data_IF_805252377055
#
_entry.id   IF_805252377055
#
_cell.length_a   1.000
_cell.length_b   1.000
_cell.length_c   1.000
_cell.angle_alpha   90.00
_cell.angle_beta   90.00
_cell.angle_gamma   90.00
#
_symmetry.space_group_name_H-M   'P 1'
#
loop_
_entity.id
_entity.type
_entity.pdbx_description
1 polymer ?
#
# COMPACT_ATOMS: atom_id res chain seq x y z
N UNK A 1 -25.86 3.90 10.97
CA UNK A 1 -25.19 3.63 10.48
C UNK A 1 -23.73 3.44 11.19
N UNK A 2 -23.36 2.08 10.44
CA UNK A 2 -22.11 1.55 10.90
C UNK A 2 -20.95 1.90 10.41
N UNK A 3 -20.08 3.26 11.18
CA UNK A 3 -19.06 4.02 10.53
C UNK A 3 -18.18 3.27 10.34
N UNK A 4 -17.89 1.98 10.56
CA UNK A 4 -16.81 0.84 9.63
C UNK A 4 -16.96 0.95 8.55
N UNK A 5 -18.37 0.23 8.09
CA UNK A 5 -19.13 -0.13 6.62
C UNK A 5 -18.59 1.23 6.06
N UNK A 6 -19.18 2.39 6.75
CA UNK A 6 -19.01 3.84 5.87
C UNK A 6 -17.31 3.65 5.01
N UNK A 7 -16.94 3.45 6.14
CA UNK A 7 -15.22 3.97 5.56
C UNK A 7 -14.39 2.84 5.02
N UNK A 8 -15.13 1.43 5.11
CA UNK A 8 -14.99 0.45 4.09
C UNK A 8 -15.14 0.93 2.74
N UNK A 9 -16.16 1.31 2.40
CA UNK A 9 -16.84 1.47 1.16
C UNK A 9 -15.79 2.92 0.61
N UNK A 10 -15.53 3.78 1.49
CA UNK A 10 -14.54 4.96 0.55
C UNK A 10 -13.16 4.52 0.12
N UNK A 11 -12.83 3.90 1.52
CA UNK A 11 -11.23 3.39 0.82
C UNK A 11 -11.57 2.10 -0.48
N UNK A 12 -12.25 1.18 -0.64
CA UNK A 12 -12.57 0.56 -1.71
C UNK A 12 -13.16 1.49 -2.77
N UNK A 13 -14.00 2.38 -2.53
CA UNK A 13 -14.10 3.29 -3.92
C UNK A 13 -12.43 3.96 -4.34
N UNK A 14 -12.22 4.31 -3.32
CA UNK A 14 -10.68 5.04 -3.27
C UNK A 14 -9.29 4.14 -4.10
N UNK A 15 -9.44 3.42 -3.27
CA UNK A 15 -8.31 2.54 -4.12
C UNK A 15 -8.51 1.18 -5.01
N UNK A 16 -9.92 1.03 -4.74
CA UNK A 16 -10.41 0.25 -5.98
C UNK A 16 -9.57 -1.63 -5.94
N UNK A 17 -8.52 -1.84 -5.69
CA UNK A 17 -7.65 -2.83 -4.72
C UNK A 17 -7.55 -3.01 -3.63
N UNK A 18 -8.51 -4.04 -2.99
CA UNK A 18 -8.39 -4.37 -1.59
C UNK A 18 -8.17 -5.97 -1.47
N UNK A 19 -7.19 -6.62 -0.04
CA UNK A 19 -7.77 -7.73 0.33
C UNK A 19 -7.84 -7.74 1.92
N UNK A 20 -8.23 -8.96 2.55
CA UNK A 20 -8.30 -8.80 3.90
C UNK A 20 -7.07 -9.90 4.74
N UNK A 21 -6.61 -9.02 6.07
CA UNK A 21 -5.58 -9.15 6.60
C UNK A 21 -5.86 -10.25 7.74
N UNK A 22 -5.07 -11.24 7.99
CA UNK A 22 -5.22 -12.22 9.06
C UNK A 22 -5.75 -11.68 10.45
N UNK A 23 -5.29 -10.20 10.81
CA UNK A 23 -5.84 -9.51 12.23
C UNK A 23 -7.15 -9.21 11.78
N UNK A 24 -7.94 -9.45 10.28
CA UNK A 24 -9.45 -8.15 10.38
C UNK A 24 -9.32 -7.51 10.20
N UNK A 25 -8.06 -6.97 9.80
CA UNK A 25 -8.12 -5.64 9.35
C UNK A 25 -7.91 -5.87 7.42
N UNK A 26 -7.92 -4.91 7.03
CA UNK A 26 -7.66 -4.54 5.03
C UNK A 26 -6.53 -3.96 4.80
N UNK A 27 -6.02 -4.48 3.68
CA UNK A 27 -5.25 -3.94 2.62
C UNK A 27 -5.22 -3.29 1.83
N UNK A 28 -5.29 -2.09 1.14
CA UNK A 28 -6.43 -1.46 0.33
C UNK A 28 -4.63 -1.11 -0.97
N UNK A 29 -4.89 -1.14 -2.28
CA UNK A 29 -3.98 -0.29 -3.06
C UNK A 29 -4.36 -0.12 -4.61
N UNK A 30 -3.80 0.74 -4.86
CA UNK A 30 -3.74 1.27 -6.35
C UNK A 30 -2.24 1.76 -7.10
N UNK A 31 -2.56 1.27 -8.40
CA UNK A 31 -1.47 1.44 -8.87
C UNK A 31 -1.29 2.36 -9.92
N UNK A 32 -0.01 3.21 -10.44
CA UNK A 32 0.02 4.49 -11.13
C UNK A 32 1.08 3.94 -12.27
N UNK A 33 0.75 3.96 -13.00
CA UNK A 33 1.52 3.77 -14.30
C UNK A 33 2.50 4.98 -14.37
N UNK A 34 4.02 4.48 -14.58
CA UNK A 34 4.96 5.99 -14.37
C UNK A 34 5.22 5.83 -16.18
N UNK A 35 6.50 6.24 -16.19
CA UNK A 35 7.17 6.85 -17.12
C UNK A 35 7.91 4.80 -17.47
N UNK A 36 8.29 5.30 -19.21
CA UNK A 36 9.23 4.00 -18.88
C UNK A 36 9.37 2.52 -18.46
N UNK A 37 8.03 2.50 -18.38
CA UNK A 37 7.42 0.81 -17.85
C UNK A 37 7.12 0.98 -16.11
N UNK A 38 7.77 2.18 -15.60
CA UNK A 38 7.95 1.97 -14.22
C UNK A 38 7.07 1.90 -13.45
N UNK A 39 6.66 1.83 -12.24
CA UNK A 39 5.20 1.67 -11.80
C UNK A 39 4.81 1.95 -10.19
N UNK A 40 4.21 2.87 -9.50
CA UNK A 40 3.92 3.24 -8.28
C UNK A 40 2.83 2.29 -8.14
N UNK A 41 2.34 1.90 -6.49
CA UNK A 41 1.48 1.28 -5.92
C UNK A 41 1.30 1.96 -4.38
N UNK A 42 0.41 2.38 -4.59
CA UNK A 42 0.46 3.09 -2.77
C UNK A 42 -0.54 2.47 -2.33
N UNK A 43 -0.09 2.00 -1.15
CA UNK A 43 -0.58 0.95 -0.06
C UNK A 43 -1.04 1.51 1.13
N UNK A 44 -2.21 1.40 1.61
CA UNK A 44 -2.79 1.07 2.87
C UNK A 44 -3.46 0.03 3.69
N UNK A 45 -2.80 0.14 4.87
CA UNK A 45 -3.29 -1.32 5.45
C UNK A 45 -4.08 -0.58 7.04
N UNK A 46 -5.41 -1.01 7.00
CA UNK A 46 -6.00 -1.25 8.51
C UNK A 46 -6.35 -1.68 9.07
N UNK A 47 -6.75 -1.87 10.51
CA UNK A 47 -7.09 -3.22 11.86
C UNK A 47 -8.42 -3.09 11.36
N UNK A 48 -9.54 -4.35 11.95
CA UNK A 48 -10.69 -4.69 11.79
C UNK A 48 -11.05 -3.37 12.19
N UNK A 49 -11.21 -2.08 12.79
CA UNK A 49 -12.01 -0.73 12.80
C UNK A 49 -12.08 0.01 11.56
N UNK A 50 -11.20 -0.50 10.68
CA UNK A 50 -10.64 0.94 9.27
C UNK A 50 -9.30 1.57 10.37
N UNK A 51 -9.07 2.02 11.28
CA UNK A 51 -7.87 2.57 11.58
C UNK A 51 -6.75 2.58 10.97
N UNK A 52 -5.82 3.94 10.24
CA UNK A 52 -5.07 3.36 9.69
C UNK A 52 -3.45 3.06 10.39
N UNK A 53 -2.91 1.54 10.08
CA UNK A 53 -1.85 1.01 10.36
C UNK A 53 -0.56 1.65 9.94
N UNK A 54 -0.91 1.43 8.49
CA UNK A 54 0.58 1.78 7.48
C UNK A 54 -0.31 2.46 6.71
N UNK A 55 0.73 3.32 6.10
CA UNK A 55 0.51 3.90 4.37
C UNK A 55 1.86 4.37 3.98
N UNK A 56 1.96 3.10 2.58
CA UNK A 56 3.15 3.46 1.92
C UNK A 56 2.74 3.28 0.58
N UNK A 57 4.07 3.88 0.00
CA UNK A 57 4.38 3.71 -1.72
C UNK A 57 5.29 3.01 -2.00
N UNK A 58 5.21 1.65 -3.21
CA UNK A 58 5.91 1.16 -3.23
C UNK A 58 6.25 1.44 -4.87
N UNK A 59 7.47 1.26 -5.48
CA UNK A 59 8.39 1.48 -6.49
C UNK A 59 8.78 0.49 -7.42
N UNK A 60 7.64 0.07 -8.35
CA UNK A 60 8.74 -1.01 -9.13
C UNK A 60 9.07 0.12 -10.39
N UNK A 61 10.22 -1.65 -11.09
CA UNK A 61 10.44 -0.72 -11.96
C UNK A 61 9.96 -1.20 -13.60
N UNK A 62 10.92 -1.64 -14.67
CA UNK A 62 10.20 -1.95 -15.75
C UNK A 62 10.03 -3.09 -15.78
N UNK A 63 10.36 -4.11 -15.13
CA UNK A 63 10.43 -5.79 -14.72
C UNK A 63 9.55 -5.90 -13.96
N UNK A 64 8.99 -4.90 -13.55
CA UNK A 64 7.49 -4.90 -12.13
C UNK A 64 8.22 -5.45 -11.29
N UNK A 65 9.71 -5.26 -10.76
CA UNK A 65 10.73 -5.76 -9.43
C UNK A 65 10.72 -4.26 -8.63
N UNK A 66 10.11 -4.99 -7.26
CA UNK A 66 10.26 -3.08 -6.42
C UNK A 66 11.44 -3.21 -6.09
N UNK A 67 11.86 -1.90 -6.43
CA UNK A 67 12.75 -1.41 -6.16
C UNK A 67 13.13 0.09 -5.29
N UNK A 68 11.71 0.45 -4.43
CA UNK A 68 12.15 1.42 -3.50
C UNK A 68 10.77 1.01 -2.50
N UNK A 69 10.92 1.65 -1.48
CA UNK A 69 9.51 1.79 -0.66
C UNK A 69 9.79 3.35 0.22
N UNK A 70 8.06 3.61 -0.02
CA UNK A 70 8.74 5.07 0.89
C UNK A 70 7.64 5.13 1.76
N UNK A 71 7.76 4.91 3.43
CA UNK A 71 6.90 4.58 4.37
C UNK A 71 6.65 6.36 4.60
N UNK A 72 5.09 6.20 4.51
CA UNK A 72 4.55 7.85 4.89
C UNK A 72 4.19 7.83 6.64
N UNK A 73 3.55 6.59 6.91
CA UNK A 73 2.67 6.53 8.17
C UNK A 73 2.72 4.84 8.73
N UNK A 74 3.14 4.67 10.15
CA UNK A 74 3.11 5.49 11.43
C UNK A 74 4.25 6.56 11.08
N UNK A 75 5.19 6.40 10.87
CA UNK A 75 6.22 7.42 10.88
C UNK A 75 7.02 7.44 9.40
N UNK A 76 7.35 8.75 8.80
CA UNK A 76 7.75 9.14 7.21
C UNK A 76 9.40 8.83 7.53
N UNK A 77 9.22 7.55 7.39
CA UNK A 77 11.10 6.94 7.17
C UNK A 77 11.73 7.59 5.89
N UNK A 78 10.88 7.75 5.06
CA UNK A 78 11.42 8.55 3.99
C UNK A 78 11.72 7.28 2.61
N UNK A 79 13.04 7.46 1.70
CA UNK A 79 12.89 6.74 0.39
C UNK A 79 13.70 5.20 1.08
N UNK A 80 13.15 4.22 0.88
CA UNK A 80 13.66 3.13 1.02
C UNK A 80 14.18 2.13 -0.05
N UNK A 81 15.42 2.15 -0.58
CA UNK A 81 16.17 1.55 -1.66
C UNK A 81 16.16 0.03 -1.37
N UNK A 82 15.49 -0.80 -2.12
CA UNK A 82 15.08 -2.23 -1.81
C UNK A 82 16.37 -2.85 -2.61
N UNK A 83 17.65 -2.70 -2.28
CA UNK A 83 18.63 -2.94 -2.36
C UNK A 83 18.75 -4.68 -2.32
N UNK A 84 18.97 -5.53 -3.53
CA UNK A 84 18.26 -7.17 -3.70
C UNK A 84 19.13 -7.74 -2.54
N UNK A 85 18.28 -8.11 -1.37
CA UNK A 85 18.53 -9.13 -0.55
C UNK A 85 18.81 -10.22 -1.37
N UNK A 86 19.88 -10.86 -1.80
CA UNK A 86 20.37 -11.93 -1.99
C UNK A 86 19.77 -13.47 -1.44
N UNK A 87 18.71 -13.65 -1.68
CA UNK A 87 18.15 -15.11 -1.19
C UNK A 87 19.60 -15.86 -0.50
N UNK A 88 20.26 -15.97 0.67
CA UNK A 88 20.64 -16.80 0.96
C UNK A 88 20.43 -17.70 2.71
#
# INVERSE_FOLDING_TARGET
MDTIQVRRRQNEKKFGNWDELPNGGRRYWYDVPGRRGWSARYVKEVDSNENTIYFYQEIYDNRRQLVEVHRKYPVDHGHEKVSEVQEK
#
